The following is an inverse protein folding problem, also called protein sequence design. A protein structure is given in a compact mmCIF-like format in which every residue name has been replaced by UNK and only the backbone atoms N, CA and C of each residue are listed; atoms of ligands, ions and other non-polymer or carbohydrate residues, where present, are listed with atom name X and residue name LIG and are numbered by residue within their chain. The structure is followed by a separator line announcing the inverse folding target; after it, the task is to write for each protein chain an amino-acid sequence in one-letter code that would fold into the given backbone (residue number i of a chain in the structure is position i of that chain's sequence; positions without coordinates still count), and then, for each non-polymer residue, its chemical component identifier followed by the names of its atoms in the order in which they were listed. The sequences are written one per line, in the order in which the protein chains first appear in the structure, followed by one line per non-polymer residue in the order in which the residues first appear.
data_IF_934886962930
#
_entry.id   IF_934886962930
#
_cell.length_a   1.000
_cell.length_b   1.000
_cell.length_c   1.000
_cell.angle_alpha   90.00
_cell.angle_beta   90.00
_cell.angle_gamma   90.00
#
_symmetry.space_group_name_H-M   'P 1'
#
loop_
_entity.id
_entity.type
_entity.pdbx_description
1 polymer ?
#
# COMPACT_ATOMS: atom_id res chain seq x y z
N UNK A 1 13.93 5.66 1.46
CA UNK A 1 13.90 4.96 2.51
C UNK A 1 14.66 5.82 4.14
N UNK A 2 14.60 7.17 4.22
CA UNK A 2 14.68 8.39 4.87
C UNK A 2 14.23 8.76 5.82
N UNK A 3 12.60 7.99 6.10
CA UNK A 3 11.81 8.57 7.31
C UNK A 3 12.48 8.23 8.48
N UNK A 4 13.08 7.00 8.56
CA UNK A 4 13.46 6.63 10.03
C UNK A 4 12.82 5.21 10.25
N UNK A 5 11.48 4.77 9.89
CA UNK A 5 10.25 3.99 10.04
C UNK A 5 11.46 2.57 10.32
N UNK A 6 11.07 2.03 10.95
CA UNK A 6 11.31 0.37 11.28
C UNK A 6 11.10 -0.35 9.50
N UNK A 7 11.82 -1.60 9.56
CA UNK A 7 11.82 -2.12 8.16
C UNK A 7 10.30 -2.98 7.99
N UNK A 8 9.91 -3.53 8.86
CA UNK A 8 8.19 -4.19 9.10
C UNK A 8 7.66 -4.17 10.07
N UNK A 9 6.29 -4.63 10.00
CA UNK A 9 5.53 -4.58 11.30
C UNK A 9 5.29 -5.87 11.90
N UNK A 10 5.55 -6.29 13.29
CA UNK A 10 5.33 -7.56 13.70
C UNK A 10 3.73 -7.44 13.47
N UNK A 11 3.63 -8.67 12.36
CA UNK A 11 2.38 -9.20 11.88
C UNK A 11 1.28 -9.48 12.55
N UNK A 12 1.84 -10.72 13.49
CA UNK A 12 1.01 -11.50 14.05
C UNK A 12 0.59 -10.73 15.55
N UNK A 13 0.95 -9.54 15.67
CA UNK A 13 1.32 -8.91 16.91
C UNK A 13 -0.87 -7.86 16.30
N UNK A 14 -0.21 -7.00 15.07
CA UNK A 14 -1.56 -6.06 14.49
C UNK A 14 -2.30 -6.97 14.15
N UNK A 15 -2.08 -8.26 13.79
CA UNK A 15 -3.80 -8.92 13.34
C UNK A 15 -4.66 -9.22 14.25
N UNK A 16 -3.64 -9.81 15.87
CA UNK A 16 -4.68 -9.55 17.11
C UNK A 16 -5.26 -8.58 17.34
N UNK A 17 -4.52 -7.72 17.26
CA UNK A 17 -4.67 -6.28 17.73
C UNK A 17 -5.76 -5.52 17.38
N UNK A 18 -5.82 -5.26 15.91
CA UNK A 18 -6.99 -4.81 15.15
C UNK A 18 -7.63 -5.61 13.52
N UNK A 19 -7.38 -6.98 13.90
CA UNK A 19 -7.55 -8.13 12.67
C UNK A 19 -7.24 -7.49 11.62
N UNK A 20 -7.53 -8.36 10.49
CA UNK A 20 -7.17 -8.61 8.88
C UNK A 20 -8.11 -8.68 8.57
N UNK A 21 -8.44 -7.69 7.05
CA UNK A 21 -7.56 -6.60 6.93
C UNK A 21 -7.80 -5.36 7.76
N UNK A 22 -6.78 -4.96 8.03
CA UNK A 22 -7.19 -3.49 8.86
C UNK A 22 -5.86 -2.23 8.31
N UNK A 23 -6.41 -1.62 7.36
CA UNK A 23 -5.83 -0.92 6.91
C UNK A 23 -5.56 0.53 7.87
N UNK A 24 -6.82 0.85 8.70
CA UNK A 24 -6.28 1.79 9.52
C UNK A 24 -5.74 1.68 10.94
N UNK A 25 -5.77 0.55 11.29
CA UNK A 25 -5.04 -0.42 12.38
C UNK A 25 -3.58 -0.49 12.14
N UNK A 26 -3.11 -0.49 10.43
CA UNK A 26 -2.05 -0.10 10.22
C UNK A 26 -1.01 0.78 10.13
N UNK A 27 -2.11 1.72 9.66
CA UNK A 27 -1.89 3.40 9.99
C UNK A 27 -1.19 3.89 11.23
N UNK A 28 -2.48 3.14 12.44
CA UNK A 28 -2.46 3.60 13.63
C UNK A 28 -1.07 3.11 14.12
N UNK A 29 -0.98 1.89 13.68
CA UNK A 29 0.82 1.30 14.51
C UNK A 29 2.06 2.51 13.88
N UNK A 30 2.08 2.60 12.69
CA UNK A 30 2.75 3.56 11.67
C UNK A 30 3.09 4.59 12.34
N UNK A 31 1.77 5.54 12.93
CA UNK A 31 2.25 6.74 13.34
C UNK A 31 2.50 6.84 14.75
N UNK A 32 2.60 5.45 15.27
CA UNK A 32 3.20 5.35 16.73
C UNK A 32 4.02 4.52 16.74
N UNK A 33 5.01 4.60 15.27
CA UNK A 33 6.16 3.56 15.59
C UNK A 33 7.25 4.58 15.81
N UNK A 34 8.39 4.05 16.55
CA UNK A 34 9.76 4.37 17.27
C UNK A 34 10.57 4.45 15.69
N UNK A 35 10.58 6.19 15.35
CA UNK A 35 11.66 6.14 14.70
C UNK A 35 13.47 5.42 15.07
N UNK A 36 14.18 4.60 14.25
CA UNK A 36 15.58 3.80 14.47
C UNK A 36 16.37 5.22 14.12
N UNK A 37 16.02 6.28 13.62
CA UNK A 37 17.13 7.31 13.07
C UNK A 37 15.90 8.83 12.70
N UNK A 38 16.21 10.12 13.12
CA UNK A 38 15.90 10.80 12.39
C UNK A 38 15.70 10.94 11.01
N UNK A 39 14.25 11.69 10.35
CA UNK A 39 14.45 11.72 9.55
C UNK A 39 15.43 12.34 8.08
N UNK A 40 15.58 12.01 7.15
CA UNK A 40 16.57 12.50 6.27
C UNK A 40 18.38 12.44 7.15
N UNK A 41 18.85 11.76 8.48
CA UNK A 41 20.02 11.77 8.58
C UNK A 41 20.68 10.24 8.55
N UNK A 42 20.01 9.37 7.89
CA UNK A 42 20.32 8.35 7.65
C UNK A 42 19.25 7.29 6.61
N UNK A 43 19.80 6.15 5.64
CA UNK A 43 19.07 5.68 5.45
C UNK A 43 18.43 3.83 5.60
N UNK A 44 16.97 3.52 5.66
CA UNK A 44 16.86 1.74 5.63
C UNK A 44 16.01 1.78 4.82
N UNK A 45 15.75 0.72 4.55
CA UNK A 45 15.19 0.07 3.62
C UNK A 45 13.89 -0.40 4.24
N UNK A 46 12.30 -0.12 4.06
CA UNK A 46 11.30 -0.27 5.02
C UNK A 46 9.65 -0.29 4.41
N UNK A 47 9.16 -1.28 4.15
CA UNK A 47 8.12 -1.44 3.99
C UNK A 47 7.00 -0.48 4.16
N UNK A 48 6.80 0.27 5.47
CA UNK A 48 5.95 0.70 6.23
C UNK A 48 6.01 2.21 5.35
N UNK A 49 7.08 2.36 4.67
CA UNK A 49 7.57 3.61 3.72
C UNK A 49 6.41 3.74 2.71
N UNK A 50 6.25 2.37 1.95
CA UNK A 50 5.52 2.23 0.70
C UNK A 50 3.95 1.94 1.17
N UNK A 51 3.31 1.61 2.08
CA UNK A 51 2.14 1.53 2.85
C UNK A 51 1.29 2.82 3.78
N UNK A 52 2.28 3.53 3.94
CA UNK A 52 2.20 5.03 3.82
C UNK A 52 1.81 6.09 2.85
N UNK A 53 2.63 5.64 1.65
CA UNK A 53 2.26 5.91 0.33
C UNK A 53 0.76 5.89 -0.32
N UNK A 54 0.75 4.26 -0.04
CA UNK A 54 -0.30 4.18 -0.72
C UNK A 54 -1.46 4.61 0.03
N UNK A 55 -1.36 4.85 1.72
CA UNK A 55 -2.48 5.94 1.91
C UNK A 55 -2.62 7.28 1.54
N UNK A 56 -1.49 8.27 1.27
CA UNK A 56 -1.55 9.16 1.02
C UNK A 56 -2.42 9.25 -0.59
N UNK A 57 -1.94 8.60 -1.40
CA UNK A 57 -2.40 8.35 -2.48
C UNK A 57 -3.78 8.45 -2.37
N UNK A 58 -4.52 7.18 -1.58
CA UNK A 58 -5.71 7.16 -1.53
C UNK A 58 -6.45 8.06 -0.91
N UNK A 59 -6.38 8.89 0.13
CA UNK A 59 -6.34 9.67 0.60
C UNK A 59 -6.44 11.25 -0.61
N UNK A 60 -6.10 11.43 -1.46
CA UNK A 60 -5.77 13.10 -1.94
C UNK A 60 -6.69 12.34 -3.04
N UNK A 61 -6.35 11.09 -3.81
CA UNK A 61 -7.46 11.25 -5.10
C UNK A 61 -8.70 10.18 -4.67
N UNK A 62 -9.17 9.98 -2.99
CA UNK A 62 -10.33 9.39 -2.97
C UNK A 62 -10.15 7.92 -3.97
N UNK A 63 -9.54 7.54 -4.67
CA UNK A 63 -9.77 6.07 -5.52
C UNK A 63 -8.79 5.33 -4.78
N UNK A 64 -9.00 3.46 -4.75
CA UNK A 64 -8.11 2.69 -3.82
C UNK A 64 -6.67 3.10 -4.97
N UNK A 65 -5.71 2.58 -4.30
CA UNK A 65 -4.29 2.41 -5.22
C UNK A 65 -4.50 1.28 -6.35
N UNK A 66 -5.32 0.60 -6.12
CA UNK A 66 -5.44 -0.24 -7.43
C UNK A 66 -6.06 0.50 -8.26
N UNK A 67 -7.27 1.13 -8.65
CA UNK A 67 -7.93 2.09 -9.08
C UNK A 67 -7.04 2.94 -9.80
N UNK A 68 -6.66 3.85 -8.96
CA UNK A 68 -5.25 4.71 -9.30
C UNK A 68 -4.01 4.19 -9.99
N UNK A 69 -3.46 3.16 -9.85
CA UNK A 69 -2.67 2.72 -10.30
C UNK A 69 -2.97 2.33 -12.00
N UNK A 70 -4.38 1.83 -12.07
CA UNK A 70 -4.72 1.68 -13.31
C UNK A 70 -5.24 2.62 -14.34
N UNK A 71 -6.02 3.71 -13.94
CA UNK A 71 -6.46 4.58 -14.23
C UNK A 71 -4.99 5.85 -14.85
N UNK A 72 -4.10 6.01 -14.04
CA UNK A 72 -3.14 6.42 -14.22
C UNK A 72 -1.32 5.86 -14.64
N UNK A 73 -1.87 4.68 -15.22
CA UNK A 73 -0.21 4.05 -15.63
C UNK A 73 -0.97 2.74 -16.34
N UNK A 74 -1.94 1.85 -15.55
CA UNK A 74 -1.73 0.31 -16.43
C UNK A 74 -2.68 1.08 -18.00
N UNK A 75 -3.40 1.70 -17.77
CA UNK A 75 -4.44 1.74 -19.23
C UNK A 75 -3.31 2.54 -20.01
N UNK A 76 -2.82 3.87 -19.26
CA UNK A 76 -2.18 4.74 -19.78
C UNK A 76 -0.95 4.09 -21.05
N UNK A 77 -0.62 2.88 -20.36
CA UNK A 77 0.75 2.41 -20.78
C UNK A 77 0.14 0.80 -21.97
N UNK A 78 -0.75 0.76 -21.92
CA UNK A 78 -1.87 -0.48 -22.26
C UNK A 78 -1.04 -2.18 -21.60
N UNK A 79 -1.26 -1.72 -20.44
CA UNK A 79 -0.39 -2.92 -19.32
C UNK A 79 -2.01 -3.51 -19.32
N UNK A 80 -2.06 -4.58 -20.42
CA UNK A 80 -3.25 -5.37 -20.07
C UNK A 80 -3.37 -6.77 -19.32
N UNK A 81 -2.39 -6.59 -18.33
CA UNK A 81 -2.06 -7.99 -17.60
C UNK A 81 -0.88 -7.86 -16.53
N UNK A 82 -1.23 -6.36 -16.00
CA UNK A 82 -0.70 -6.15 -14.95
C UNK A 82 -1.72 -5.76 -13.80
N UNK A 83 -2.22 -6.20 -12.78
CA UNK A 83 -3.17 -5.39 -11.90
C UNK A 83 -2.06 -6.22 -10.42
N UNK A 84 -3.04 -5.79 -9.26
CA UNK A 84 -2.70 -6.37 -7.52
C UNK A 84 -3.15 -7.74 -7.48
N UNK A 85 -4.29 -8.35 -8.13
CA UNK A 85 -5.17 -9.64 -8.09
C UNK A 85 -5.10 -10.00 -9.08
N UNK A 86 -4.73 -11.49 -9.55
CA UNK A 86 -4.94 -12.32 -10.91
C UNK A 86 -6.23 -11.95 -11.48
N UNK A 87 -6.36 -11.52 -12.93
CA UNK A 87 -7.50 -10.82 -13.24
C UNK A 87 -7.91 -11.55 -14.77
N UNK A 88 -9.29 -11.67 -14.75
CA UNK A 88 -9.76 -13.03 -16.08
C UNK A 88 -10.97 -11.07 -16.57
N UNK A 89 -11.20 -11.61 -17.90
CA UNK A 89 -11.97 -10.63 -18.54
C UNK A 89 -13.51 -11.93 -18.20
N UNK A 90 -14.56 -10.68 -17.91
CA UNK A 90 -16.18 -10.99 -18.03
C UNK A 90 -16.31 -11.61 -19.11
N UNK A 91 -17.54 -11.89 -19.34
CA UNK A 91 -17.99 -12.25 -20.62
C UNK A 91 -18.34 -11.12 -21.35
N UNK A 92 -18.54 -9.47 -20.40
CA UNK A 92 -19.04 -8.32 -21.18
C UNK A 92 -17.25 -8.03 -21.34
N UNK A 93 -15.87 -8.25 -21.72
CA UNK A 93 -14.94 -7.75 -21.67
C UNK A 93 -14.78 -7.16 -20.74
N UNK A 94 -15.10 -6.93 -19.67
CA UNK A 94 -14.85 -6.47 -18.16
C UNK A 94 -13.77 -6.71 -17.25
N UNK A 95 -12.41 -6.74 -16.88
CA UNK A 95 -11.55 -7.20 -15.85
C UNK A 95 -12.06 -7.01 -14.65
N UNK A 96 -12.01 -8.42 -14.08
CA UNK A 96 -12.65 -8.43 -12.63
C UNK A 96 -11.62 -9.71 -11.96
N UNK A 97 -11.22 -9.47 -10.88
CA UNK A 97 -10.44 -10.09 -9.85
C UNK A 97 -10.88 -11.61 -9.74
N UNK A 98 -10.08 -12.84 -10.47
CA UNK A 98 -10.55 -13.78 -9.99
C UNK A 98 -10.63 -13.98 -8.55
#
# INVERSE_FOLDING_TARGET
HTSGLPPYAPTSELEKQYGSPSPDGMIEYIVNSRRDFKPQTDFQYSCLNYITLQRIIETVSGLSLRDFARENLFDVFGMAHTDYLPCKRDKNGKWINT
#
